data_IF_338933817622
#
_entry.id   IF_338933817622
#
_cell.length_a   1.000
_cell.length_b   1.000
_cell.length_c   1.000
_cell.angle_alpha   90.00
_cell.angle_beta   90.00
_cell.angle_gamma   90.00
#
_symmetry.space_group_name_H-M   'P 1'
#
loop_
_entity.id
_entity.type
_entity.pdbx_description
1 polymer ?
#
# COMPACT_ATOMS: atom_id res chain seq x y z
N UNK A 1 26.23 9.26 18.88
CA UNK A 1 26.12 10.80 18.33
C UNK A 1 26.72 10.40 16.40
N UNK A 2 26.84 9.15 16.50
CA UNK A 2 27.82 9.03 14.98
C UNK A 2 26.42 8.98 13.67
N UNK A 3 24.94 8.29 14.16
CA UNK A 3 24.34 8.51 13.46
C UNK A 3 23.35 9.30 13.70
N UNK A 4 23.39 10.57 14.36
CA UNK A 4 22.36 11.71 13.89
C UNK A 4 23.08 12.59 13.31
N UNK A 5 24.49 12.41 12.92
CA UNK A 5 25.23 13.65 12.15
C UNK A 5 25.44 13.14 10.84
N UNK A 6 25.56 11.94 10.96
CA UNK A 6 25.19 11.31 9.37
C UNK A 6 23.80 11.73 8.58
N UNK A 7 22.64 11.71 9.46
CA UNK A 7 21.57 12.14 8.70
C UNK A 7 21.24 13.87 8.62
N UNK A 8 22.00 14.27 9.31
CA UNK A 8 22.25 15.60 8.63
C UNK A 8 22.30 16.28 7.42
N UNK A 9 23.38 15.41 6.65
CA UNK A 9 23.62 16.11 4.94
C UNK A 9 22.52 15.67 4.16
N UNK A 10 22.27 16.69 3.73
CA UNK A 10 21.69 15.97 2.46
C UNK A 10 21.81 15.52 1.46
N UNK A 11 21.41 14.28 0.87
CA UNK A 11 22.28 13.23 -0.43
C UNK A 11 22.10 14.68 -1.55
N UNK A 12 23.00 14.31 -2.27
CA UNK A 12 23.46 15.37 -3.31
C UNK A 12 22.52 15.40 -4.37
N UNK A 13 21.66 14.44 -4.15
CA UNK A 13 20.52 14.83 -5.40
C UNK A 13 18.73 14.57 -4.17
N UNK A 14 18.08 15.05 -5.28
CA UNK A 14 16.51 14.76 -4.31
C UNK A 14 16.23 13.56 -4.98
N UNK A 15 15.55 12.86 -4.15
CA UNK A 15 14.97 11.80 -4.69
C UNK A 15 13.12 11.97 -4.79
N UNK A 16 13.37 11.43 -6.60
CA UNK A 16 11.95 12.34 -7.08
C UNK A 16 11.01 10.89 -6.61
N UNK A 17 10.67 10.47 -5.75
CA UNK A 17 9.81 9.44 -5.21
C UNK A 17 9.48 9.52 -4.21
N UNK A 18 10.06 10.47 -3.75
CA UNK A 18 9.43 11.38 -2.57
C UNK A 18 8.48 12.83 -2.83
N UNK A 19 7.52 12.70 -1.72
CA UNK A 19 6.34 13.96 -2.45
C UNK A 19 7.58 15.37 -2.27
N UNK A 20 8.24 15.62 -0.81
CA UNK A 20 8.99 16.67 -1.06
C UNK A 20 9.98 16.36 -2.26
N UNK A 21 10.82 15.49 -2.38
CA UNK A 21 12.02 15.36 -3.44
C UNK A 21 11.13 15.97 -4.86
N UNK A 22 9.79 14.84 -5.43
CA UNK A 22 8.83 15.54 -6.62
C UNK A 22 8.45 17.57 -6.56
N UNK A 23 8.01 17.66 -5.45
CA UNK A 23 7.72 19.26 -5.26
C UNK A 23 8.82 20.37 -5.47
N UNK A 24 10.12 19.69 -4.53
CA UNK A 24 11.17 20.41 -4.93
C UNK A 24 11.96 20.90 -6.28
N UNK A 25 11.23 19.56 -7.39
CA UNK A 25 12.32 19.73 -9.09
C UNK A 25 10.73 20.68 -9.34
N UNK A 26 9.48 19.97 -9.65
CA UNK A 26 8.64 20.40 -10.73
C UNK A 26 7.95 21.62 -10.31
N UNK A 27 7.48 22.04 -8.35
CA UNK A 27 6.58 22.91 -8.22
C UNK A 27 7.40 24.56 -8.31
N UNK A 28 8.93 24.25 -8.63
CA UNK A 28 9.62 25.55 -8.79
C UNK A 28 9.74 26.07 -10.48
N UNK A 29 9.21 26.93 -10.60
CA UNK A 29 8.72 27.62 -11.81
C UNK A 29 10.07 27.62 -12.92
N UNK A 30 10.93 27.97 -12.54
CA UNK A 30 11.73 27.68 -13.46
C UNK A 30 12.54 26.65 -13.64
N UNK A 31 11.78 25.88 -13.38
CA UNK A 31 11.48 23.94 -14.17
C UNK A 31 10.34 23.34 -14.43
N UNK A 32 9.52 25.01 -15.25
CA UNK A 32 8.08 24.76 -15.96
C UNK A 32 8.41 23.70 -17.18
N UNK A 33 10.00 24.22 -18.22
CA UNK A 33 9.87 23.42 -19.54
C UNK A 33 9.89 22.26 -19.15
N UNK A 34 10.44 21.67 -17.70
CA UNK A 34 11.11 20.24 -17.69
C UNK A 34 10.10 19.24 -17.05
N UNK A 35 8.74 19.95 -16.60
CA UNK A 35 7.93 19.47 -16.19
C UNK A 35 6.73 18.69 -17.56
N UNK A 36 6.79 20.43 -18.37
CA UNK A 36 6.02 20.05 -20.00
C UNK A 36 6.76 19.20 -20.48
N UNK A 37 8.40 18.83 -20.48
CA UNK A 37 8.85 17.34 -21.22
C UNK A 37 8.69 16.15 -20.85
N UNK A 38 8.71 16.34 -18.95
CA UNK A 38 8.35 15.11 -18.40
C UNK A 38 6.53 14.78 -19.06
N UNK A 39 5.50 15.60 -18.70
CA UNK A 39 4.22 15.35 -18.90
C UNK A 39 4.70 14.82 -20.81
N UNK A 40 4.62 15.57 -21.35
CA UNK A 40 4.30 15.17 -22.71
C UNK A 40 5.14 13.72 -22.99
N UNK A 41 6.31 13.29 -22.62
CA UNK A 41 6.41 11.65 -22.28
C UNK A 41 5.11 10.84 -21.98
N UNK A 42 4.30 11.29 -21.15
CA UNK A 42 3.50 10.64 -20.66
C UNK A 42 1.97 10.76 -21.32
N UNK A 43 1.80 12.09 -21.77
CA UNK A 43 0.05 12.41 -22.03
C UNK A 43 0.04 11.92 -23.68
N UNK A 44 -1.40 11.93 -23.81
CA UNK A 44 -1.62 11.12 -25.53
C UNK A 44 -1.55 12.17 -26.08
N UNK A 45 -1.72 12.45 -27.46
CA UNK A 45 -0.86 13.58 -28.47
C UNK A 45 -1.87 14.84 -28.32
N UNK A 46 -3.33 14.35 -28.02
CA UNK A 46 -4.34 15.44 -28.07
C UNK A 46 -4.06 16.09 -26.53
N UNK A 47 -3.61 15.99 -25.78
CA UNK A 47 -3.52 16.43 -24.37
C UNK A 47 -1.93 16.91 -24.11
N UNK A 48 -1.15 17.13 -25.05
CA UNK A 48 0.31 17.61 -25.26
C UNK A 48 0.36 19.08 -25.16
N UNK A 49 1.13 19.23 -23.91
CA UNK A 49 1.12 20.88 -23.85
C UNK A 49 2.34 21.78 -24.08
N UNK A 50 1.78 22.79 -24.75
CA UNK A 50 3.24 23.33 -25.37
C UNK A 50 3.73 24.77 -24.59
N UNK A 51 2.82 25.18 -23.57
CA UNK A 51 2.98 25.99 -22.62
C UNK A 51 2.45 26.03 -21.49
N UNK A 52 2.92 25.98 -19.94
CA UNK A 52 1.95 26.75 -19.22
C UNK A 52 1.99 27.73 -18.59
N UNK A 53 0.64 28.23 -18.74
CA UNK A 53 0.20 29.54 -18.81
C UNK A 53 0.19 29.89 -17.05
N UNK A 54 -0.38 29.26 -16.33
CA UNK A 54 -0.82 29.68 -14.65
C UNK A 54 -0.49 28.15 -14.01
N UNK A 55 0.56 28.12 -13.12
CA UNK A 55 1.42 27.57 -11.84
C UNK A 55 1.12 27.81 -10.62
N UNK A 56 0.09 26.93 -9.77
CA UNK A 56 -0.45 26.52 -8.88
C UNK A 56 0.06 25.49 -8.12
N UNK A 57 0.99 26.42 -7.04
CA UNK A 57 1.02 25.12 -5.85
C UNK A 57 0.09 25.27 -4.92
N UNK A 58 -0.97 23.89 -5.15
CA UNK A 58 -2.58 24.24 -3.96
C UNK A 58 -2.43 24.21 -2.66
N UNK A 59 -0.82 24.16 -1.96
CA UNK A 59 -0.73 24.01 -0.71
C UNK A 59 -0.69 25.76 0.03
N UNK A 60 -0.75 26.68 -1.23
CA UNK A 60 -0.82 28.08 -0.41
C UNK A 60 -2.32 28.76 -0.98
N UNK A 61 -3.03 27.54 -1.76
CA UNK A 61 -4.24 28.35 -1.90
C UNK A 61 -5.41 27.60 -0.80
N UNK A 62 -6.08 28.50 0.29
CA UNK A 62 -7.17 28.15 0.88
C UNK A 62 -8.88 27.74 0.26
N UNK A 63 -8.55 27.70 -0.78
CA UNK A 63 -10.11 28.06 -1.41
C UNK A 63 -10.77 26.34 -0.99
N UNK A 64 -10.88 25.29 -0.81
CA UNK A 64 -11.83 24.55 -0.42
C UNK A 64 -11.97 24.88 1.12
N UNK A 65 -13.29 25.26 1.71
CA UNK A 65 -13.98 25.91 2.78
C UNK A 65 -13.79 24.20 3.82
N UNK A 66 -14.48 23.28 3.20
CA UNK A 66 -14.64 21.65 3.42
C UNK A 66 -14.27 20.55 2.73
N UNK A 67 -12.86 20.67 3.16
CA UNK A 67 -11.99 19.35 2.38
C UNK A 67 -11.11 18.68 3.19
N UNK A 68 -10.56 17.01 3.38
CA UNK A 68 -9.94 16.39 3.97
C UNK A 68 -8.15 17.19 3.40
N UNK A 69 -7.36 17.32 4.55
CA UNK A 69 -6.21 18.24 4.14
C UNK A 69 -5.43 16.57 3.66
N UNK A 70 -5.46 16.47 1.68
CA UNK A 70 -4.72 15.75 1.27
C UNK A 70 -4.61 17.30 -0.08
N UNK A 71 -3.62 17.70 0.18
CA UNK A 71 -3.07 18.70 -0.85
C UNK A 71 -3.06 18.24 -1.99
N UNK A 72 -3.29 18.23 -3.25
CA UNK A 72 -2.44 18.12 -4.84
C UNK A 72 -1.42 18.82 -4.92
N UNK A 73 0.05 17.78 -5.20
CA UNK A 73 1.35 18.31 -5.37
C UNK A 73 1.15 20.02 -6.15
N UNK A 74 0.31 19.93 -7.04
CA UNK A 74 0.80 20.63 -8.64
C UNK A 74 -0.51 20.79 -9.24
N UNK A 75 -1.13 21.89 -9.65
CA UNK A 75 -1.97 22.19 -10.39
C UNK A 75 -1.52 23.57 -11.12
N UNK A 76 -1.55 23.10 -12.91
CA UNK A 76 -1.01 24.11 -13.90
C UNK A 76 -2.18 24.14 -14.73
N UNK A 77 -2.35 24.97 -15.67
CA UNK A 77 -3.14 25.48 -16.75
C UNK A 77 -2.33 25.50 -18.09
N UNK A 78 -2.47 24.67 -19.31
CA UNK A 78 -1.74 25.00 -20.17
C UNK A 78 -2.41 26.30 -21.25
N UNK A 79 -1.53 26.59 -22.58
CA UNK A 79 -1.88 27.89 -22.95
C UNK A 79 -3.56 27.32 -23.76
N UNK A 80 -4.17 26.69 -23.84
CA UNK A 80 -5.39 25.50 -24.46
C UNK A 80 -6.55 25.79 -23.08
N UNK A 81 -6.08 26.12 -21.79
CA UNK A 81 -7.42 26.16 -21.01
C UNK A 81 -7.32 25.03 -20.37
N UNK A 82 -6.75 23.53 -20.68
CA UNK A 82 -7.14 22.32 -20.32
C UNK A 82 -6.17 22.58 -18.90
N UNK A 83 -6.30 21.92 -17.80
CA UNK A 83 -5.93 21.41 -16.26
C UNK A 83 -5.48 20.74 -16.11
N UNK A 84 -4.36 20.43 -15.42
CA UNK A 84 -3.40 19.73 -15.10
C UNK A 84 -3.01 19.36 -13.41
N UNK A 85 -3.33 18.45 -12.89
CA UNK A 85 -3.56 17.88 -11.61
C UNK A 85 -2.21 17.23 -11.67
N UNK A 86 -0.67 17.09 -11.20
CA UNK A 86 0.29 16.52 -11.29
C UNK A 86 0.61 15.76 -9.84
N UNK A 87 0.56 14.99 -9.70
CA UNK A 87 0.52 13.95 -7.89
C UNK A 87 2.08 13.28 -7.87
N UNK A 88 2.31 12.92 -7.02
CA UNK A 88 3.21 11.70 -6.83
C UNK A 88 3.07 11.28 -5.14
N UNK A 89 2.36 10.35 -5.27
CA UNK A 89 1.85 8.81 -4.72
C UNK A 89 3.13 8.50 -3.89
N UNK A 90 3.82 8.46 -3.02
CA UNK A 90 5.06 7.29 -2.13
C UNK A 90 4.41 6.35 -1.64
N UNK A 91 3.14 6.46 -1.34
CA UNK A 91 2.69 4.88 -0.39
C UNK A 91 0.59 4.84 -0.71
N UNK A 92 0.73 3.56 -1.06
CA UNK A 92 -0.61 2.82 -1.33
C UNK A 92 -2.03 3.72 -0.72
N UNK A 93 -3.25 4.28 -1.10
CA UNK A 93 -3.71 4.50 -0.17
C UNK A 93 -5.68 4.33 -0.51
N UNK A 94 -6.52 3.48 0.16
CA UNK A 94 -8.04 3.61 -0.09
C UNK A 94 -8.37 4.05 -0.87
N UNK A 95 -9.12 3.80 -1.98
CA UNK A 95 -9.86 4.83 -2.66
C UNK A 95 -9.31 6.05 -3.52
N UNK A 96 -8.02 5.95 -3.66
CA UNK A 96 -7.25 6.68 -4.30
C UNK A 96 -7.52 7.20 -5.85
N UNK A 97 -8.09 6.24 -6.64
CA UNK A 97 -8.85 6.23 -7.85
C UNK A 97 -10.15 6.95 -7.65
N UNK A 98 -10.87 7.06 -6.23
CA UNK A 98 -12.15 8.03 -6.50
C UNK A 98 -11.53 9.54 -6.02
N UNK A 99 -10.58 9.45 -5.37
CA UNK A 99 -10.15 10.73 -4.90
C UNK A 99 -9.25 11.26 -5.66
N UNK A 100 -8.77 10.85 -6.97
CA UNK A 100 -8.27 11.75 -8.10
C UNK A 100 -9.46 12.29 -8.90
N UNK A 101 -10.64 11.24 -8.79
CA UNK A 101 -12.07 12.00 -9.59
C UNK A 101 -12.86 13.04 -8.97
N UNK A 102 -13.17 12.75 -7.44
CA UNK A 102 -13.21 14.01 -6.76
C UNK A 102 -12.88 15.35 -7.11
N UNK A 103 -10.94 15.07 -6.88
CA UNK A 103 -10.57 16.55 -6.87
C UNK A 103 -10.41 17.12 -8.35
N UNK A 104 -10.67 16.07 -9.22
CA UNK A 104 -10.66 16.47 -10.81
C UNK A 104 -12.14 17.50 -11.34
N UNK A 105 -13.14 16.44 -10.31
CA UNK A 105 -14.42 16.95 -10.88
C UNK A 105 -14.21 18.42 -10.08
N UNK A 106 -14.59 19.07 -8.76
CA UNK A 106 -13.88 19.95 -8.34
C UNK A 106 -13.28 21.37 -9.32
N UNK A 107 -12.27 21.08 -9.86
CA UNK A 107 -11.52 21.86 -10.56
C UNK A 107 -12.56 22.00 -12.17
N UNK A 108 -13.10 20.98 -12.72
CA UNK A 108 -13.79 21.12 -13.60
C UNK A 108 -14.90 21.78 -13.57
N UNK A 109 -15.87 21.52 -11.98
CA UNK A 109 -16.93 22.63 -11.80
C UNK A 109 -16.36 24.13 -11.56
N UNK A 110 -15.06 24.59 -11.15
CA UNK A 110 -14.71 26.00 -10.32
C UNK A 110 -14.52 26.50 -12.31
N UNK A 111 -14.49 25.90 -13.29
CA UNK A 111 -14.28 26.49 -14.44
C UNK A 111 -15.56 27.53 -15.19
N UNK A 112 -16.77 26.94 -14.90
CA UNK A 112 -18.27 27.90 -14.93
C UNK A 112 -18.13 28.62 -13.66
N UNK A 113 -18.45 29.90 -14.11
CA UNK A 113 -18.96 31.16 -13.43
C UNK A 113 -20.87 31.35 -13.50
N UNK A 114 -21.32 31.49 -12.40
CA UNK A 114 -22.55 31.82 -12.31
C UNK A 114 -23.45 32.28 -13.67
N UNK A 115 -24.40 31.41 -14.78
CA UNK A 115 -24.54 31.82 -15.61
C UNK A 115 -24.12 31.41 -17.01
N UNK A 116 -23.16 30.87 -17.29
CA UNK A 116 -22.33 30.50 -18.24
C UNK A 116 -22.96 28.65 -19.05
N UNK A 117 -22.99 28.85 -19.85
CA UNK A 117 -23.20 27.15 -20.33
C UNK A 117 -22.23 26.38 -20.17
N UNK A 118 -22.41 25.05 -20.29
CA UNK A 118 -20.92 24.37 -20.86
C UNK A 118 -20.55 24.08 -21.82
N UNK A 119 -20.99 24.91 -22.79
CA UNK A 119 -20.20 24.89 -23.78
C UNK A 119 -18.70 25.23 -24.31
N UNK A 120 -17.70 24.58 -23.88
CA UNK A 120 -16.22 25.31 -24.13
C UNK A 120 -15.56 25.10 -22.23
N UNK A 121 -16.28 24.24 -21.52
CA UNK A 121 -15.51 23.42 -20.66
C UNK A 121 -14.18 22.14 -21.36
N UNK A 122 -13.49 23.03 -20.48
CA UNK A 122 -12.06 22.27 -20.97
C UNK A 122 -11.32 21.50 -19.62
N UNK A 123 -10.56 20.29 -20.04
CA UNK A 123 -10.90 18.65 -19.71
C UNK A 123 -9.42 19.13 -18.56
N UNK A 124 -10.05 18.06 -17.57
CA UNK A 124 -9.13 18.18 -16.32
C UNK A 124 -8.19 16.68 -16.49
N UNK A 125 -6.64 17.07 -16.49
CA UNK A 125 -6.03 15.40 -16.86
C UNK A 125 -5.44 15.54 -15.45
N UNK A 126 -5.58 13.86 -14.55
CA UNK A 126 -5.15 13.66 -13.55
C UNK A 126 -3.91 12.87 -13.88
N UNK A 127 -2.52 13.51 -13.44
CA UNK A 127 -1.31 12.51 -13.75
C UNK A 127 -0.38 12.13 -12.35
N UNK A 128 -1.05 10.78 -11.81
CA UNK A 128 -0.27 10.19 -10.79
C UNK A 128 0.93 9.91 -11.14
N UNK A 129 2.10 9.85 -10.50
CA UNK A 129 3.00 9.30 -10.63
C UNK A 129 2.77 8.12 -8.93
N UNK A 130 2.83 6.55 -9.64
CA UNK A 130 2.54 6.25 -8.17
C UNK A 130 4.30 5.16 -8.01
N UNK A 131 4.57 5.44 -6.82
CA UNK A 131 5.50 4.48 -6.51
C UNK A 131 5.32 3.07 -5.69
N UNK A 132 4.16 2.38 -5.70
CA UNK A 132 3.18 0.92 -5.58
C UNK A 132 2.53 0.21 -6.95
N UNK A 133 2.39 -0.52 -7.33
CA UNK A 133 2.07 -1.31 -7.99
C UNK A 133 0.07 -1.27 -7.83
N UNK A 134 -0.61 -1.20 -8.77
CA UNK A 134 -2.02 -1.09 -8.42
C UNK A 134 -2.37 -2.81 -9.02
N UNK A 135 -3.49 -3.44 -8.33
CA UNK A 135 -3.85 -4.64 -8.53
C UNK A 135 -4.55 -4.45 -10.22
N UNK A 136 -4.64 -5.46 -10.57
CA UNK A 136 -4.76 -5.57 -12.22
C UNK A 136 -5.76 -6.61 -12.29
N UNK A 137 -6.67 -6.73 -12.79
CA UNK A 137 -7.42 -8.49 -13.21
C UNK A 137 -6.59 -8.98 -14.32
N UNK A 138 -5.58 -8.52 -15.44
CA UNK A 138 -4.93 -9.40 -15.87
C UNK A 138 -3.22 -8.74 -15.87
N UNK A 139 -2.33 -9.29 -14.97
CA UNK A 139 -1.04 -8.83 -14.19
C UNK A 139 0.07 -9.04 -15.59
N UNK A 140 -0.52 -9.69 -16.41
CA UNK A 140 0.55 -10.10 -17.55
C UNK A 140 0.62 -8.93 -18.43
N UNK A 141 -0.51 -7.72 -19.08
CA UNK A 141 -0.48 -6.60 -19.81
C UNK A 141 0.60 -5.65 -18.96
N UNK A 142 0.47 -5.89 -17.82
CA UNK A 142 1.55 -4.80 -16.99
C UNK A 142 3.16 -5.30 -16.56
N UNK A 143 3.93 -4.52 -17.53
CA UNK A 143 5.47 -4.58 -17.83
C UNK A 143 6.12 -3.45 -17.88
N UNK A 144 7.42 -3.44 -17.88
CA UNK A 144 8.13 -2.22 -17.65
C UNK A 144 8.16 -1.43 -19.00
N UNK A 145 8.07 -1.81 -20.29
CA UNK A 145 7.09 -1.47 -21.38
C UNK A 145 5.39 -0.55 -21.61
N UNK A 146 4.73 -1.01 -20.68
CA UNK A 146 3.57 -1.11 -20.56
C UNK A 146 2.85 -0.75 -18.84
N UNK A 147 3.31 0.59 -18.55
CA UNK A 147 2.65 0.98 -16.99
C UNK A 147 1.77 2.22 -16.87
N UNK A 148 1.72 2.91 -17.88
CA UNK A 148 1.04 3.97 -17.91
C UNK A 148 -0.15 3.60 -18.29
N UNK A 149 -1.67 3.55 -17.32
CA UNK A 149 -2.66 3.66 -17.53
C UNK A 149 -3.46 4.87 -17.75
N UNK A 150 -4.33 4.39 -18.55
CA UNK A 150 -5.01 6.03 -19.34
C UNK A 150 -6.93 5.49 -18.51
N UNK A 151 -7.28 6.18 -18.44
CA UNK A 151 -8.91 6.24 -17.79
C UNK A 151 -9.98 7.06 -18.36
N UNK A 152 -10.68 7.03 -19.23
CA UNK A 152 -11.37 8.05 -19.99
C UNK A 152 -12.87 7.50 -19.55
N UNK A 153 -13.59 8.28 -19.99
CA UNK A 153 -15.36 8.03 -20.10
C UNK A 153 -15.41 7.07 -21.58
N UNK A 154 -16.50 5.91 -21.33
CA UNK A 154 -16.80 5.26 -23.20
C UNK A 154 -18.29 4.78 -22.34
N UNK A 155 -18.77 4.50 -23.72
CA UNK A 155 -20.17 4.17 -24.06
C UNK A 155 -19.84 2.75 -24.03
N UNK A 156 -20.68 2.06 -22.69
CA UNK A 156 -20.79 0.35 -23.24
C UNK A 156 -20.65 -0.27 -23.65
N UNK A 157 -21.87 -0.06 -24.83
CA UNK A 157 -22.54 -0.88 -25.65
C UNK A 157 -21.57 -0.86 -27.32
N UNK A 158 -21.29 0.23 -27.79
CA UNK A 158 -20.14 0.71 -29.08
C UNK A 158 -19.07 1.19 -28.65
N UNK A 159 -18.30 1.64 -27.21
CA UNK A 159 -16.86 1.32 -27.17
C UNK A 159 -16.42 3.06 -27.62
N UNK A 160 -17.21 3.90 -28.02
CA UNK A 160 -17.30 4.97 -28.15
C UNK A 160 -16.83 5.95 -26.87
N UNK A 161 -15.77 6.44 -26.95
CA UNK A 161 -15.09 7.57 -26.27
C UNK A 161 -15.58 8.83 -26.31
N UNK A 162 -16.00 9.20 -24.96
CA UNK A 162 -16.38 10.69 -25.21
C UNK A 162 -15.71 11.74 -25.63
N UNK A 163 -15.65 12.96 -25.56
CA UNK A 163 -14.79 14.21 -25.54
C UNK A 163 -14.15 14.63 -24.41
N UNK A 164 -12.74 14.50 -24.11
CA UNK A 164 -11.82 14.61 -22.64
C UNK A 164 -12.97 15.91 -22.00
N UNK A 165 -13.18 15.24 -20.48
CA UNK A 165 -13.89 16.48 -19.48
C UNK A 165 -12.84 16.15 -18.34
N UNK A 166 -12.79 14.61 -17.80
CA UNK A 166 -12.05 14.57 -16.89
C UNK A 166 -10.92 12.87 -16.93
N UNK A 167 -10.07 12.83 -17.53
CA UNK A 167 -8.80 11.78 -17.68
C UNK A 167 -7.72 11.57 -16.33
N UNK A 168 -8.19 10.49 -16.24
CA UNK A 168 -7.06 9.66 -14.73
C UNK A 168 -5.94 9.34 -15.76
N UNK A 169 -4.83 9.29 -14.90
CA UNK A 169 -3.46 9.14 -16.05
C UNK A 169 -2.54 8.56 -14.71
N UNK A 170 -2.23 6.88 -14.76
CA UNK A 170 -1.34 6.71 -13.39
C UNK A 170 0.04 6.12 -14.33
N UNK A 171 1.01 6.59 -13.73
CA UNK A 171 1.99 5.92 -13.85
C UNK A 171 2.73 4.96 -12.78
N UNK A 172 2.52 3.80 -13.10
CA UNK A 172 3.11 2.50 -11.87
C UNK A 172 4.77 2.64 -11.99
N UNK A 173 5.19 3.33 -11.40
CA UNK A 173 6.87 3.31 -11.53
C UNK A 173 7.51 2.44 -11.27
N UNK A 174 7.04 1.60 -10.13
CA UNK A 174 7.81 0.47 -9.83
C UNK A 174 7.39 -0.57 -10.81
N UNK A 175 6.91 -0.97 -11.77
CA UNK A 175 7.33 -1.72 -12.63
C UNK A 175 8.28 -1.56 -13.83
N UNK A 176 8.71 -0.09 -13.43
CA UNK A 176 9.77 0.35 -14.58
C UNK A 176 11.09 -0.65 -13.97
N UNK A 177 11.54 -1.63 -14.79
CA UNK A 177 12.89 -2.41 -14.14
C UNK A 177 13.95 -2.24 -15.46
N UNK A 178 14.03 -1.18 -16.29
CA UNK A 178 15.19 -1.61 -17.15
C UNK A 178 16.55 -0.66 -16.44
N UNK A 179 17.28 -1.60 -16.39
CA UNK A 179 18.76 -0.97 -16.21
C UNK A 179 19.35 -0.30 -17.08
N UNK A 180 20.51 0.50 -17.06
CA UNK A 180 21.17 1.58 -17.19
C UNK A 180 21.33 1.53 -18.71
N UNK A 181 21.78 0.26 -19.22
CA UNK A 181 22.50 -0.53 -20.52
C UNK A 181 20.79 -0.32 -21.45
N UNK A 182 19.87 -0.57 -20.91
CA UNK A 182 18.37 -0.64 -21.66
C UNK A 182 17.96 0.05 -21.76
N UNK A 183 18.17 1.99 -20.95
CA UNK A 183 17.91 3.16 -21.31
C UNK A 183 17.80 3.89 -22.54
N UNK A 184 17.67 3.49 -23.71
CA UNK A 184 18.01 3.59 -24.55
C UNK A 184 16.99 4.97 -24.95
N UNK A 185 15.72 5.75 -24.82
CA UNK A 185 14.97 6.56 -25.28
C UNK A 185 15.21 7.70 -24.31
N UNK A 186 14.47 8.51 -24.93
CA UNK A 186 13.96 10.05 -23.51
C UNK A 186 13.47 9.45 -22.48
N UNK A 187 12.22 8.78 -22.97
CA UNK A 187 11.37 7.79 -21.77
C UNK A 187 11.99 7.12 -20.82
N UNK A 188 12.74 5.98 -21.61
CA UNK A 188 13.80 5.19 -20.71
C UNK A 188 14.66 5.89 -19.62
N UNK A 189 15.25 6.92 -20.08
CA UNK A 189 16.22 7.94 -19.00
C UNK A 189 15.90 8.68 -18.42
N UNK A 190 14.25 9.26 -18.68
CA UNK A 190 13.53 9.65 -17.48
C UNK A 190 13.25 8.98 -16.42
N UNK A 191 13.03 7.74 -16.74
CA UNK A 191 12.41 6.74 -15.37
C UNK A 191 13.14 6.51 -15.11
N UNK A 192 14.62 6.23 -15.68
CA UNK A 192 15.30 5.64 -14.85
C UNK A 192 16.39 6.59 -14.04
N UNK A 193 16.07 7.84 -14.04
CA UNK A 193 16.55 9.45 -13.29
C UNK A 193 15.11 9.23 -12.33
N UNK A 194 13.94 8.98 -12.20
CA UNK A 194 12.91 9.20 -11.35
C UNK A 194 13.25 8.17 -10.23
N UNK A 195 13.38 6.77 -10.75
CA UNK A 195 13.66 5.55 -9.93
C UNK A 195 15.24 5.62 -8.74
N UNK A 196 16.20 6.77 -9.55
CA UNK A 196 17.34 6.32 -8.79
C UNK A 196 17.95 7.67 -8.24
N UNK A 197 17.53 8.90 -8.78
CA UNK A 197 17.59 9.73 -8.80
C UNK A 197 18.44 10.54 -6.82
N UNK A 198 17.70 9.69 -5.95
CA UNK A 198 18.20 9.95 -4.60
C UNK A 198 19.36 9.20 -4.70
N UNK A 199 19.98 7.98 -4.72
CA UNK A 199 20.78 7.71 -4.80
C UNK A 199 22.39 8.52 -5.88
N UNK A 200 22.18 9.42 -6.07
CA UNK A 200 23.12 9.80 -7.19
C UNK A 200 24.07 10.27 -6.29
N UNK A 201 25.84 10.49 -6.79
CA UNK A 201 26.64 11.02 -6.01
C UNK A 201 27.00 12.61 -6.78
N UNK A 202 26.87 12.21 -8.22
CA UNK A 202 27.40 13.33 -9.30
C UNK A 202 26.37 12.63 -10.56
N UNK A 203 26.24 13.97 -11.46
CA UNK A 203 25.15 13.49 -12.62
C UNK A 203 26.01 12.59 -13.43
N UNK A 204 25.24 11.30 -13.53
CA UNK A 204 25.68 10.15 -14.52
C UNK A 204 26.36 10.55 -15.52
N UNK A 205 27.87 10.29 -16.29
CA UNK A 205 28.31 10.69 -17.58
C UNK A 205 27.41 10.71 -18.92
N UNK A 206 26.60 9.61 -18.84
CA UNK A 206 25.37 8.94 -19.75
C UNK A 206 24.68 9.90 -19.71
N UNK A 207 23.93 10.76 -18.68
CA UNK A 207 23.00 12.06 -18.99
C UNK A 207 24.08 12.82 -19.69
N UNK A 208 25.36 13.24 -19.34
CA UNK A 208 25.68 14.58 -19.78
C UNK A 208 25.87 14.74 -21.05
N UNK A 209 25.83 13.35 -21.68
CA UNK A 209 26.01 12.85 -23.25
C UNK A 209 24.57 13.10 -24.18
N UNK A 210 23.86 12.86 -23.53
CA UNK A 210 22.09 12.48 -24.01
C UNK A 210 21.35 13.87 -24.10
N UNK A 211 21.80 15.07 -23.28
CA UNK A 211 21.38 16.28 -23.83
C UNK A 211 19.60 16.04 -23.33
N UNK A 212 18.94 17.05 -24.07
CA UNK A 212 17.32 16.62 -23.73
C UNK A 212 16.72 17.13 -22.55
N UNK A 213 15.54 16.82 -22.25
CA UNK A 213 15.01 16.71 -21.17
C UNK A 213 15.35 15.91 -19.73
N UNK A 214 15.75 14.74 -19.75
CA UNK A 214 16.77 13.62 -19.31
C UNK A 214 17.52 14.57 -18.55
N UNK A 215 18.57 15.26 -19.29
CA UNK A 215 19.69 16.11 -18.80
C UNK A 215 18.99 17.23 -17.88
N UNK A 216 18.40 17.87 -18.16
CA UNK A 216 17.70 18.83 -17.35
C UNK A 216 16.98 18.81 -15.72
N UNK A 217 16.39 17.23 -16.29
CA UNK A 217 16.04 16.60 -14.57
C UNK A 217 16.72 16.62 -14.29
N UNK A 218 17.81 15.48 -14.15
CA UNK A 218 18.96 15.50 -13.53
C UNK A 218 19.91 16.77 -12.78
N UNK A 219 19.68 17.45 -13.82
CA UNK A 219 20.55 18.75 -13.25
C UNK A 219 19.92 19.60 -12.30
N UNK A 220 18.17 19.43 -12.01
CA UNK A 220 17.40 20.06 -11.23
C UNK A 220 17.24 19.31 -9.96
N UNK A 221 17.38 17.92 -10.25
CA UNK A 221 17.66 17.30 -8.87
C UNK A 221 18.55 17.44 -8.01
N UNK A 222 20.08 18.07 -8.47
CA UNK A 222 21.49 18.70 -7.87
C UNK A 222 20.55 19.69 -7.05
N UNK A 223 20.69 19.06 -5.36
CA UNK A 223 20.68 20.12 -4.15
C UNK A 223 21.94 20.97 -4.05
N UNK A 224 23.14 20.90 -4.59
CA UNK A 224 23.23 21.95 -4.68
C UNK A 224 23.71 23.22 -5.39
N UNK A 225 22.37 22.74 -6.49
CA UNK A 225 22.34 23.65 -7.02
C UNK A 225 20.66 24.95 -6.63
N UNK A 226 20.61 24.43 -5.63
CA UNK A 226 19.53 25.43 -5.00
C UNK A 226 19.84 26.51 -4.72
N UNK A 227 19.29 27.42 -4.44
CA UNK A 227 19.65 28.97 -3.75
C UNK A 227 19.02 28.54 -2.65
N UNK A 228 19.61 28.79 -1.79
CA UNK A 228 19.74 29.39 0.00
C UNK A 228 18.17 28.76 0.32
N UNK A 229 17.08 29.91 -0.26
CA UNK A 229 16.01 29.69 0.68
C UNK A 229 15.32 28.65 0.52
N UNK A 230 15.03 27.96 -1.15
CA UNK A 230 14.95 26.54 -1.72
C UNK A 230 15.32 25.63 -0.95
N UNK A 231 17.00 25.61 -0.38
CA UNK A 231 17.44 24.53 0.21
C UNK A 231 16.67 24.40 1.58
N UNK A 232 16.78 25.56 2.24
CA UNK A 232 16.36 25.40 3.49
C UNK A 232 14.89 24.97 3.71
N UNK A 233 14.00 25.56 2.59
CA UNK A 233 12.64 24.73 2.72
C UNK A 233 12.31 23.40 2.14
N UNK A 234 12.98 22.61 1.43
CA UNK A 234 13.38 21.67 0.74
C UNK A 234 14.35 20.71 2.47
N UNK A 235 15.12 21.21 2.98
CA UNK A 235 15.31 20.83 4.32
C UNK A 235 14.43 20.46 5.10
N UNK A 236 13.30 21.34 5.58
CA UNK A 236 12.76 21.58 6.68
C UNK A 236 11.20 20.37 6.22
N UNK A 237 11.22 20.35 5.29
CA UNK A 237 10.30 19.59 4.45
C UNK A 237 10.53 18.46 4.26
N UNK A 238 11.74 18.01 4.23
CA UNK A 238 12.11 16.53 4.14
C UNK A 238 12.26 16.07 5.79
N UNK A 239 12.42 17.00 6.85
CA UNK A 239 12.57 16.97 8.32
C UNK A 239 10.91 16.67 8.26
N UNK A 240 9.86 17.34 7.71
CA UNK A 240 8.52 16.98 8.28
C UNK A 240 8.29 15.95 7.86
N UNK A 241 8.68 15.44 6.59
CA UNK A 241 7.97 14.07 5.69
C UNK A 241 8.56 12.93 6.60
N UNK A 242 9.92 13.06 7.24
CA UNK A 242 10.42 11.57 7.65
C UNK A 242 9.87 11.90 9.66
N UNK A 243 9.48 13.11 10.35
CA UNK A 243 9.04 12.51 11.60
C UNK A 243 7.53 11.92 10.78
N UNK A 244 6.66 12.73 9.82
CA UNK A 244 5.16 11.77 9.46
C UNK A 244 5.56 9.95 9.42
N UNK A 245 6.45 10.01 8.97
CA UNK A 245 6.80 8.54 7.98
C UNK A 245 6.98 7.99 9.66
N UNK A 246 8.02 8.50 10.44
CA UNK A 246 8.50 7.39 11.81
C UNK A 246 6.95 7.50 12.38
N UNK A 247 6.44 8.47 12.84
CA UNK A 247 4.72 8.42 13.04
C UNK A 247 4.09 7.32 12.25
N UNK A 248 3.94 7.02 11.42
CA UNK A 248 2.86 5.94 10.81
C UNK A 248 3.96 4.73 10.93
N UNK A 249 5.06 4.52 11.08
CA UNK A 249 6.03 3.33 11.25
C UNK A 249 5.72 2.83 12.80
N UNK A 250 5.47 4.02 13.98
CA UNK A 250 4.95 3.50 14.64
C UNK A 250 3.79 3.17 15.46
N UNK A 251 2.88 3.41 14.72
CA UNK A 251 1.37 3.17 14.66
C UNK A 251 1.42 2.07 13.82
N UNK A 252 1.78 1.64 12.59
CA UNK A 252 1.45 0.18 12.30
C UNK A 252 2.44 -0.98 12.85
N UNK A 253 3.46 -0.31 13.96
CA UNK A 253 4.29 -1.34 14.95
C UNK A 253 3.68 -1.71 15.95
N UNK A 254 3.02 -0.61 16.50
CA UNK A 254 1.76 -1.03 17.76
C UNK A 254 0.58 -1.56 17.39
N UNK A 255 -0.31 -1.29 16.79
CA UNK A 255 -1.54 -2.42 15.43
C UNK A 255 -0.80 -3.56 15.48
N UNK A 256 0.08 -3.78 14.73
CA UNK A 256 1.06 -5.33 14.85
C UNK A 256 0.69 -5.79 16.21
N UNK A 257 1.44 -4.95 16.75
CA UNK A 257 1.57 -5.57 18.15
C UNK A 257 0.25 -6.03 19.36
N UNK A 258 -0.10 -5.04 19.45
CA UNK A 258 -1.71 -5.02 19.65
C UNK A 258 -2.64 -6.30 19.15
N UNK A 259 -2.53 -6.16 18.03
CA UNK A 259 -3.35 -7.41 16.59
C UNK A 259 -2.67 -8.66 17.47
N UNK A 260 -1.30 -8.91 17.72
CA UNK A 260 -0.65 -9.91 18.28
C UNK A 260 -0.75 -10.45 19.26
N UNK A 261 -1.20 -9.34 20.23
CA UNK A 261 -1.53 -9.67 22.06
C UNK A 261 -2.35 -10.36 22.06
N UNK A 262 -3.67 -9.51 21.46
CA UNK A 262 -5.04 -9.89 20.92
C UNK A 262 -5.38 -11.06 20.72
N UNK A 263 -5.04 -11.55 19.22
CA UNK A 263 -4.95 -13.00 19.09
C UNK A 263 -4.43 -14.05 19.71
N UNK A 264 -3.27 -14.08 19.75
CA UNK A 264 -2.57 -15.38 21.42
C UNK A 264 -3.80 -14.90 22.57
N UNK A 265 -4.35 -13.91 23.09
CA UNK A 265 -5.55 -14.29 24.37
C UNK A 265 -6.83 -14.92 23.61
N UNK A 266 -7.11 -14.76 22.42
CA UNK A 266 -8.18 -15.24 22.16
C UNK A 266 -7.61 -16.81 21.68
N UNK A 267 -7.07 -16.97 20.75
CA UNK A 267 -6.31 -18.63 20.66
C UNK A 267 -6.39 -19.09 21.86
N UNK A 268 -5.42 -18.36 22.59
CA UNK A 268 -5.32 -19.57 24.19
C UNK A 268 -6.76 -19.47 25.02
N UNK A 269 -7.76 -18.84 24.92
CA UNK A 269 -8.78 -19.03 25.63
C UNK A 269 -9.71 -20.05 25.08
N UNK A 270 -9.66 -20.44 23.43
CA UNK A 270 -10.39 -21.28 22.52
C UNK A 270 -9.58 -22.34 22.51
N UNK A 271 -8.38 -22.79 22.61
CA UNK A 271 -7.32 -23.77 22.81
C UNK A 271 -8.16 -24.64 24.23
N UNK A 272 -7.91 -23.65 25.44
CA UNK A 272 -7.88 -23.69 26.34
C UNK A 272 -9.86 -24.72 26.58
N UNK A 273 -10.27 -23.94 26.28
CA UNK A 273 -12.20 -24.48 26.09
C UNK A 273 -12.23 -26.14 25.34
N UNK A 274 -11.59 -25.64 24.29
CA UNK A 274 -11.53 -27.20 23.56
C UNK A 274 -10.79 -28.11 24.07
N UNK A 275 -9.40 -27.93 24.99
CA UNK A 275 -8.91 -28.59 25.28
C UNK A 275 -9.79 -29.28 26.92
N UNK A 276 -10.73 -28.54 27.39
CA UNK A 276 -10.98 -28.55 28.33
C UNK A 276 -12.71 -29.53 27.93
N UNK A 277 -12.98 -29.27 26.67
CA UNK A 277 -14.22 -30.08 25.95
C UNK A 277 -13.35 -31.79 26.00
N UNK A 278 -12.94 -31.74 25.40
CA UNK A 278 -12.01 -33.13 25.29
C UNK A 278 -11.54 -33.90 26.49
N UNK A 279 -11.32 -33.22 27.13
CA UNK A 279 -10.35 -33.54 28.26
C UNK A 279 -11.27 -34.25 29.58
N UNK A 280 -12.53 -33.34 29.30
CA UNK A 280 -13.94 -33.99 29.78
C UNK A 280 -14.44 -34.87 29.42
N UNK A 281 -14.30 -35.32 28.26
CA UNK A 281 -14.84 -36.38 27.22
C UNK A 281 -14.26 -37.78 27.57
N UNK A 282 -12.99 -37.26 27.51
CA UNK A 282 -11.70 -38.47 27.61
C UNK A 282 -11.99 -38.80 29.15
N UNK A 283 -12.13 -38.10 30.65
CA UNK A 283 -12.12 -38.52 31.44
C UNK A 283 -13.41 -39.07 32.02
N UNK A 284 -14.82 -38.86 31.38
CA UNK A 284 -15.74 -39.13 31.64
C UNK A 284 -15.45 -41.10 31.31
N UNK A 285 -15.23 -41.06 29.79
CA UNK A 285 -14.82 -42.03 29.59
C UNK A 285 -14.09 -43.39 30.14
N UNK A 286 -13.34 -42.90 30.45
CA UNK A 286 -12.15 -43.83 31.39
C UNK A 286 -12.73 -44.02 32.60
N UNK A 287 -13.47 -42.89 33.35
CA UNK A 287 -14.30 -43.32 34.72
C UNK A 287 -15.36 -44.16 34.10
N UNK A 288 -16.41 -43.84 33.28
CA UNK A 288 -17.33 -45.00 32.80
C UNK A 288 -16.47 -46.21 33.17
N UNK A 289 -15.79 -46.71 32.21
CA UNK A 289 -15.23 -48.01 32.23
C UNK A 289 -14.61 -48.70 33.35
N UNK A 290 -13.57 -47.48 34.01
CA UNK A 290 -13.25 -47.78 35.56
C UNK A 290 -14.61 -48.22 36.07
N UNK A 291 -15.53 -47.48 36.22
CA UNK A 291 -16.40 -47.71 37.46
C UNK A 291 -17.68 -48.92 37.29
N UNK A 292 -17.74 -49.62 35.71
CA UNK A 292 -18.12 -50.79 35.21
C UNK A 292 -17.02 -52.01 35.66
N UNK A 293 -16.20 -51.76 35.87
CA UNK A 293 -15.10 -52.91 36.24
C UNK A 293 -14.97 -52.92 37.83
N UNK A 294 -14.90 -51.84 38.54
CA UNK A 294 -15.05 -51.85 39.90
C UNK A 294 -16.54 -52.69 40.41
N UNK A 295 -17.78 -52.08 39.73
CA UNK A 295 -19.05 -52.53 39.76
C UNK A 295 -19.28 -54.22 39.65
N UNK A 296 -18.34 -54.41 38.89
CA UNK A 296 -18.28 -56.23 38.00
C UNK A 296 -17.86 -56.89 39.34
N UNK A 297 -16.56 -56.23 39.96
CA UNK A 297 -15.81 -56.80 40.91
C UNK A 297 -17.05 -57.01 41.86
N UNK A 298 -16.83 -56.06 42.43
CA UNK A 298 -18.15 -55.82 43.94
C UNK A 298 -19.23 -56.64 43.76
N UNK A 299 -19.51 -57.11 42.32
CA UNK A 299 -21.09 -58.00 42.50
C UNK A 299 -20.28 -59.15 42.40
N UNK A 300 -18.94 -59.53 41.40
CA UNK A 300 -18.49 -61.31 41.62
C UNK A 300 -18.14 -61.47 42.99
N UNK A 301 -18.04 -60.25 44.09
CA UNK A 301 -17.13 -60.61 45.89
C UNK A 301 -18.41 -60.81 46.03
N UNK A 302 -19.48 -60.13 46.14
CA UNK A 302 -20.56 -60.17 46.97
C UNK A 302 -21.66 -61.68 46.55
N UNK A 303 -21.74 -62.07 45.24
CA UNK A 303 -21.99 -63.77 45.25
C UNK A 303 -21.14 -64.66 45.44
N UNK A 304 -19.80 -64.43 45.26
CA UNK A 304 -19.11 -65.28 45.78
C UNK A 304 -19.10 -65.40 47.58
N UNK A 305 -18.99 -64.29 48.50
CA UNK A 305 -19.67 -64.60 49.86
C UNK A 305 -20.74 -65.06 50.17
N UNK A 306 -22.14 -65.07 49.20
CA UNK A 306 -23.25 -65.48 49.82
C UNK A 306 -22.92 -67.00 49.04
N UNK A 307 -21.63 -68.00 48.97
CA UNK A 307 -21.57 -68.93 48.58
C UNK A 307 -22.09 -69.30 47.24
N UNK A 308 -22.42 -68.44 46.14
CA UNK A 308 -22.67 -69.21 44.98
C UNK A 308 -21.74 -69.54 44.08
N UNK A 309 -22.01 -71.00 43.25
CA UNK A 309 -21.06 -71.67 42.64
C UNK A 309 -20.63 -70.22 41.65
N UNK A 310 -19.02 -70.91 41.28
CA UNK A 310 -17.72 -70.30 40.51
C UNK A 310 -18.51 -69.60 39.23
N UNK A 311 -18.76 -71.18 38.56
CA UNK A 311 -19.11 -71.13 37.50
C UNK A 311 -20.71 -70.15 36.73
N UNK A 312 -21.57 -70.15 37.72
CA UNK A 312 -22.20 -69.35 37.66
C UNK A 312 -22.21 -67.85 38.21
N UNK A 313 -20.84 -67.30 38.61
CA UNK A 313 -20.32 -66.12 39.06
C UNK A 313 -19.71 -65.46 38.37
N UNK A 314 -19.47 -66.34 37.45
CA UNK A 314 -18.09 -66.05 35.86
C UNK A 314 -19.24 -65.72 34.75
N UNK A 315 -20.17 -66.75 34.88
CA UNK A 315 -21.58 -66.03 33.44
C UNK A 315 -22.01 -64.97 34.18
N UNK A 316 -22.55 -64.47 35.07
CA UNK A 316 -23.36 -63.48 35.48
C UNK A 316 -22.53 -62.05 35.49
N UNK A 317 -20.83 -62.31 35.50
CA UNK A 317 -20.12 -60.78 36.29
C UNK A 317 -19.57 -60.86 34.75
N UNK A 318 -18.87 -61.81 34.22
CA UNK A 318 -18.11 -62.09 33.33
C UNK A 318 -16.62 -61.86 33.73
N UNK A 319 -16.58 -61.85 35.05
CA UNK A 319 -14.95 -61.60 35.74
C UNK A 319 -14.37 -63.20 35.82
N UNK A 320 -13.03 -63.26 35.41
CA UNK A 320 -12.22 -64.26 35.56
C UNK A 320 -12.00 -65.11 36.26
N UNK A 321 -11.94 -66.08 35.99
CA UNK A 321 -12.15 -67.38 37.34
C UNK A 321 -11.07 -67.23 38.34
N UNK A 322 -9.49 -66.80 37.63
CA UNK A 322 -8.63 -66.70 38.43
C UNK A 322 -8.54 -65.13 39.57
N UNK A 323 -9.27 -64.46 38.89
CA UNK A 323 -9.55 -63.47 39.79
C UNK A 323 -10.83 -63.64 40.95
N UNK A 324 -11.94 -64.28 40.92
CA UNK A 324 -12.65 -64.81 42.05
C UNK A 324 -12.29 -65.84 42.86
N UNK A 325 -11.15 -66.57 42.04
CA UNK A 325 -10.17 -67.50 42.92
C UNK A 325 -9.65 -66.81 44.47
N UNK A 326 -9.31 -65.37 43.37
CA UNK A 326 -8.05 -65.29 44.98
C UNK A 326 -8.96 -63.95 46.09
N UNK A 327 -10.50 -63.78 45.84
CA UNK A 327 -11.27 -63.86 47.09
C UNK A 327 -11.23 -64.66 48.18
N UNK A 328 -10.70 -65.41 47.97
CA UNK A 328 -11.21 -67.39 49.08
C UNK A 328 -9.22 -66.56 49.84
N UNK A 329 -8.51 -65.97 49.45
CA UNK A 329 -7.16 -65.73 49.74
C UNK A 329 -6.61 -64.13 49.99
N UNK A 330 -7.95 -63.49 50.82
CA UNK A 330 -6.99 -62.38 50.44
C UNK A 330 -5.96 -61.41 51.24
N UNK A 331 -4.82 -61.03 50.64
CA UNK A 331 -3.52 -60.95 51.17
C UNK A 331 -4.01 -58.97 52.29
#
# INVERSE_FOLDING_TARGET
>A
MDNFEKRQQLAPFVNLRSDVGFKAVFADRNNKDILIGVLNQILPPEARIEDIKEYSDREQRRDVPYGKKTVLDLVCVDHDDNTFIVEMQASEEDYFFERCVYYASGLYHLELSDGERYKGLHPVYVVSFLNYSLRHDDESLWDTDHFISYWHFTEKRTGIVANQTISVIFVEMTLFTKTLEECVTEFDKMFYIFMNSGGFLKIPEWIEKTGGISRRLAEACEVAAFDKEKKLKYEIDKMNEWDIQAQKEYAVRKGLEEGRQKGLLEGRKEGRKEGRKEGRKEGLEQGLVQGREEARLSIAKKFFEAGTPIDVIVNCTGVDNEIIASFAHPD
#
